data_IF_918491052605
#
_entry.id   IF_918491052605
#
_cell.length_a   1.000
_cell.length_b   1.000
_cell.length_c   1.000
_cell.angle_alpha   90.00
_cell.angle_beta   90.00
_cell.angle_gamma   90.00
#
_symmetry.space_group_name_H-M   'P 1'
#
loop_
_entity.id
_entity.type
_entity.pdbx_description
1 polymer ?
#
# COMPACT_ATOMS: atom_id res chain seq x y z
N UNK A 1 19.86 22.19 -18.33
CA UNK A 1 19.66 21.82 -17.71
C UNK A 1 20.42 20.65 -16.88
N UNK A 2 21.22 21.62 -16.42
CA UNK A 2 22.38 20.59 -15.33
C UNK A 2 22.77 21.25 -13.88
N UNK A 3 21.73 21.32 -13.50
CA UNK A 3 21.57 22.57 -12.28
C UNK A 3 22.23 20.85 -11.18
N UNK A 4 23.74 20.98 -10.59
CA UNK A 4 24.38 19.84 -10.04
C UNK A 4 23.72 19.85 -8.74
N UNK A 5 22.55 19.96 -8.00
CA UNK A 5 22.11 20.12 -6.62
C UNK A 5 21.16 19.16 -6.77
N UNK A 6 20.39 18.66 -7.40
CA UNK A 6 19.03 17.68 -7.72
C UNK A 6 19.55 16.53 -7.19
N UNK A 7 18.65 16.36 -6.57
CA UNK A 7 19.04 14.78 -5.72
C UNK A 7 18.25 13.53 -6.04
N UNK A 8 17.21 13.60 -6.95
CA UNK A 8 16.29 12.68 -7.79
C UNK A 8 16.92 12.44 -8.89
N UNK A 9 17.40 10.98 -9.44
CA UNK A 9 18.10 10.72 -10.68
C UNK A 9 17.37 9.31 -11.47
N UNK A 10 17.35 9.31 -12.30
CA UNK A 10 16.99 7.75 -12.95
C UNK A 10 17.19 6.14 -12.32
N UNK A 11 18.04 6.31 -11.72
CA UNK A 11 18.90 5.01 -10.70
C UNK A 11 18.41 4.65 -9.34
N UNK A 12 17.39 6.30 -8.82
CA UNK A 12 16.90 5.96 -7.55
C UNK A 12 15.31 6.17 -7.83
N UNK A 13 14.66 6.29 -9.50
CA UNK A 13 13.63 6.64 -9.62
C UNK A 13 12.65 5.32 -10.46
N UNK A 14 11.42 5.41 -10.13
CA UNK A 14 10.86 4.29 -10.58
C UNK A 14 11.06 4.16 -12.47
N UNK A 15 10.93 3.43 -12.96
CA UNK A 15 10.69 3.81 -14.38
C UNK A 15 9.39 3.26 -14.76
N UNK A 16 9.22 3.74 -16.33
CA UNK A 16 7.77 3.56 -16.88
C UNK A 16 8.18 2.20 -17.09
N UNK A 17 6.87 1.37 -17.13
CA UNK A 17 6.58 -0.27 -16.54
C UNK A 17 5.28 -0.33 -17.63
N UNK A 18 5.02 -1.75 -18.27
CA UNK A 18 3.77 -2.28 -18.99
C UNK A 18 3.70 -3.51 -18.28
N UNK A 19 2.75 -4.01 -17.05
CA UNK A 19 2.17 -4.74 -16.55
C UNK A 19 0.44 -4.87 -16.11
N UNK A 20 0.14 -6.43 -15.85
CA UNK A 20 -0.77 -6.64 -15.51
C UNK A 20 -1.09 -7.59 -14.09
N UNK A 21 -1.88 -7.23 -13.18
CA UNK A 21 -1.98 -8.51 -12.01
C UNK A 21 -3.04 -8.49 -11.83
N UNK A 22 -3.65 -9.57 -11.33
CA UNK A 22 -5.13 -9.94 -10.76
C UNK A 22 -5.47 -10.85 -9.28
N UNK A 23 -5.74 -10.35 -8.35
CA UNK A 23 -6.55 -11.06 -6.96
C UNK A 23 -7.49 -11.69 -7.22
N UNK A 24 -7.96 -12.52 -6.48
CA UNK A 24 -9.19 -13.27 -6.52
C UNK A 24 -9.94 -13.16 -4.84
N UNK A 25 -10.84 -12.00 -4.74
CA UNK A 25 -11.36 -11.64 -3.22
C UNK A 25 -12.79 -12.30 -3.09
N UNK A 26 -12.83 -13.11 -1.93
CA UNK A 26 -14.25 -13.13 -1.66
C UNK A 26 -14.15 -13.32 0.14
N UNK A 27 -15.59 -13.80 0.39
CA UNK A 27 -15.78 -14.17 1.98
C UNK A 27 -15.09 -14.85 2.33
N UNK A 28 -14.61 -15.56 3.55
CA UNK A 28 -14.36 -16.63 4.06
C UNK A 28 -15.03 -17.64 3.92
N UNK A 29 -16.46 -17.66 3.96
CA UNK A 29 -17.36 -18.69 4.14
C UNK A 29 -17.68 -18.92 2.47
N UNK A 30 -17.67 -18.63 1.56
CA UNK A 30 -17.92 -18.89 0.00
C UNK A 30 -16.16 -19.72 -0.25
N UNK A 31 -15.15 -19.29 0.21
CA UNK A 31 -13.70 -20.19 0.34
C UNK A 31 -13.80 -21.62 0.67
N UNK A 32 -14.91 -21.75 1.91
CA UNK A 32 -14.87 -22.79 2.83
C UNK A 32 -15.86 -23.73 2.03
N UNK A 33 -16.80 -22.85 1.61
CA UNK A 33 -17.94 -23.69 0.64
C UNK A 33 -17.13 -24.25 -0.83
N UNK A 34 -16.09 -23.92 -1.29
CA UNK A 34 -15.76 -23.96 -2.40
C UNK A 34 -14.65 -25.06 -2.15
N UNK A 35 -13.85 -25.33 -0.69
CA UNK A 35 -12.42 -26.30 -0.49
C UNK A 35 -11.44 -25.16 -1.07
N UNK A 36 -11.35 -23.54 -1.23
CA UNK A 36 -10.36 -23.15 -1.08
C UNK A 36 -9.73 -22.63 -0.09
N UNK A 37 -8.10 -22.42 0.11
CA UNK A 37 -7.40 -22.60 0.76
C UNK A 37 -7.04 -20.79 1.01
N UNK A 38 -7.61 -19.85 1.81
CA UNK A 38 -7.31 -18.63 1.76
C UNK A 38 -5.37 -18.12 1.61
N UNK A 39 -5.21 -17.67 0.90
CA UNK A 39 -3.58 -17.27 0.89
C UNK A 39 -3.36 -15.87 1.97
N UNK A 40 -4.15 -15.05 2.53
CA UNK A 40 -4.43 -13.83 3.25
C UNK A 40 -5.46 -13.46 4.04
N UNK A 41 -5.80 -12.76 4.35
CA UNK A 41 -7.05 -11.85 4.49
C UNK A 41 -6.68 -10.38 4.64
N UNK A 42 -7.52 -9.75 4.26
CA UNK A 42 -8.22 -7.97 3.90
C UNK A 42 -8.30 -7.57 5.22
N UNK A 43 -7.55 -7.18 6.39
CA UNK A 43 -8.23 -6.89 7.85
C UNK A 43 -8.38 -5.54 7.76
N UNK A 44 -8.07 -4.40 7.30
CA UNK A 44 -8.78 -2.97 7.18
C UNK A 44 -7.80 -2.48 5.67
N UNK A 45 -8.41 -1.21 5.17
CA UNK A 45 -7.89 -0.12 4.60
C UNK A 45 -8.49 0.72 4.82
N UNK A 46 -7.64 2.27 4.90
CA UNK A 46 -7.66 3.65 4.83
C UNK A 46 -7.39 4.08 3.13
N UNK A 47 -8.39 5.45 3.37
CA UNK A 47 -8.03 6.73 2.65
C UNK A 47 -8.32 8.12 3.43
N UNK A 48 -6.95 8.58 2.89
CA UNK A 48 -6.64 10.02 3.36
C UNK A 48 -6.31 10.95 2.38
N UNK A 49 -6.08 12.05 2.33
CA UNK A 49 -6.17 13.29 1.53
C UNK A 49 -4.96 14.02 2.48
N UNK A 50 -4.29 14.51 1.74
CA UNK A 50 -3.40 15.59 1.94
C UNK A 50 -3.05 17.07 0.92
N UNK A 51 -2.21 17.91 1.19
CA UNK A 51 -2.32 19.45 0.30
C UNK A 51 -1.18 18.57 -0.98
N UNK A 52 -1.27 19.10 -2.14
CA UNK A 52 -0.96 18.55 -3.29
C UNK A 52 0.58 19.29 -3.77
N UNK A 53 0.48 20.35 -3.12
CA UNK A 53 2.00 21.76 -3.72
C UNK A 53 3.23 21.73 -2.73
N UNK A 54 2.97 20.64 -1.87
CA UNK A 54 4.37 20.75 -0.72
C UNK A 54 4.85 19.28 -0.50
N UNK A 55 3.50 17.97 -0.34
CA UNK A 55 3.86 17.36 0.34
C UNK A 55 3.01 16.17 0.00
N UNK A 56 2.54 15.96 -1.26
CA UNK A 56 1.60 15.13 -2.35
C UNK A 56 1.97 13.87 -1.68
N UNK A 57 3.37 13.26 -1.81
CA UNK A 57 3.30 11.95 -1.42
C UNK A 57 3.89 11.07 -0.61
N UNK A 58 3.55 12.32 0.81
CA UNK A 58 3.41 11.52 2.23
C UNK A 58 2.00 11.08 2.56
N UNK A 59 1.06 10.85 1.26
CA UNK A 59 0.48 9.93 1.84
C UNK A 59 0.28 8.56 2.62
N UNK A 60 1.10 8.13 2.50
CA UNK A 60 1.52 6.49 3.18
C UNK A 60 1.48 7.26 5.08
N UNK A 61 2.18 8.12 5.39
CA UNK A 61 2.61 8.93 6.22
C UNK A 61 0.91 9.03 7.23
N UNK A 62 0.19 9.16 6.69
CA UNK A 62 -1.39 9.47 7.34
C UNK A 62 -2.58 8.38 6.97
N UNK A 63 -2.53 7.51 5.97
CA UNK A 63 -3.05 6.52 5.31
C UNK A 63 -2.58 5.09 6.69
N UNK A 64 -1.62 4.58 6.35
CA UNK A 64 -1.30 3.96 7.50
C UNK A 64 -1.66 3.54 9.30
N UNK A 65 -1.51 4.79 9.67
CA UNK A 65 -1.28 4.55 11.17
C UNK A 65 -3.24 4.47 11.06
N UNK A 66 -4.36 4.88 10.58
CA UNK A 66 -5.79 5.03 10.04
C UNK A 66 -6.02 3.50 10.16
N UNK A 67 -5.37 2.84 8.87
CA UNK A 67 -5.06 1.57 8.71
C UNK A 67 -5.26 0.68 9.62
N UNK A 68 -4.01 0.58 10.52
CA UNK A 68 -3.77 -0.14 11.61
C UNK A 68 -4.60 0.12 12.65
N UNK A 69 -4.95 1.62 13.09
CA UNK A 69 -6.09 1.57 14.22
C UNK A 69 -7.56 0.96 13.63
N UNK A 70 -7.97 1.33 12.25
CA UNK A 70 -8.94 0.06 12.07
C UNK A 70 -8.66 -1.07 12.29
N UNK A 71 -7.30 -2.07 12.06
CA UNK A 71 -7.09 -3.20 12.31
C UNK A 71 -6.64 -3.72 13.71
N UNK A 72 -6.94 -2.42 14.66
CA UNK A 72 -6.62 -2.74 16.03
C UNK A 72 -5.16 -3.16 15.85
N UNK A 73 -4.16 -3.17 15.13
CA UNK A 73 -2.64 -3.21 15.30
C UNK A 73 -2.27 -1.86 15.38
N UNK A 74 -0.91 -2.33 15.79
CA UNK A 74 1.13 -1.56 16.08
C UNK A 74 1.46 -1.39 15.13
N UNK A 75 2.41 -0.65 14.59
CA UNK A 75 3.60 -0.78 13.85
C UNK A 75 4.63 -1.88 14.17
N UNK A 76 4.46 -2.55 15.42
CA UNK A 76 5.03 -3.28 15.74
C UNK A 76 4.85 -5.05 15.70
N UNK A 77 3.75 -4.66 15.30
CA UNK A 77 2.86 -6.53 15.29
C UNK A 77 3.15 -6.61 13.30
N UNK A 78 3.81 -5.55 12.43
CA UNK A 78 3.82 -6.28 11.48
C UNK A 78 5.39 -6.87 11.24
N UNK A 79 5.74 -7.61 10.16
CA UNK A 79 6.45 -8.83 9.96
C UNK A 79 7.30 -7.79 8.94
N UNK A 80 6.47 -7.41 8.31
CA UNK A 80 6.66 -7.07 6.70
C UNK A 80 6.19 -5.71 6.47
N UNK A 81 6.27 -4.95 5.44
CA UNK A 81 6.30 -3.56 5.13
C UNK A 81 6.28 -3.55 3.54
#
# INVERSE_FOLDING_TARGET
MTENHGSVTAANSTPLTDGAAAVIMMTESRAKELGLRPLGYLRSYAFTAIDVWQDMLLGPAWSTPLALERAGLTMADLTLF
#
